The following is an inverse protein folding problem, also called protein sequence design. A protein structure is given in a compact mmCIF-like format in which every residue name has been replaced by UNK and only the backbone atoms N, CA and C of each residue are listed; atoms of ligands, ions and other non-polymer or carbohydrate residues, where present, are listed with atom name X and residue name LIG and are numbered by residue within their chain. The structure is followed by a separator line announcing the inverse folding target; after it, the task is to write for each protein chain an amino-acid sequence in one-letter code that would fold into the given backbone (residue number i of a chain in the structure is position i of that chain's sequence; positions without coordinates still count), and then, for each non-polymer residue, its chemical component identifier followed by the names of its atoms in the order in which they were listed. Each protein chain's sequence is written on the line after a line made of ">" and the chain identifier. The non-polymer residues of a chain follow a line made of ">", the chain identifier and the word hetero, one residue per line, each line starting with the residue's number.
data_IF_333448926034
#
_entry.id   IF_333448926034
#
_cell.length_a   1.000
_cell.length_b   1.000
_cell.length_c   1.000
_cell.angle_alpha   90.00
_cell.angle_beta   90.00
_cell.angle_gamma   90.00
#
_symmetry.space_group_name_H-M   'P 1'
#
loop_
_entity.id
_entity.type
_entity.pdbx_description
1 polymer ?
#
# COMPACT_ATOMS: atom_id res chain seq x y z
N UNK A 1 -1.42 -17.71 -6.86
CA UNK A 1 -0.23 -17.15 -7.04
C UNK A 1 -0.13 -15.91 -7.01
N UNK A 2 -0.18 -15.06 -6.10
CA UNK A 2 -0.13 -13.15 -6.44
C UNK A 2 1.04 -13.07 -8.04
N UNK A 3 0.89 -12.28 -9.00
CA UNK A 3 1.47 -12.31 -10.29
C UNK A 3 2.94 -10.87 -9.69
N UNK A 4 3.91 -10.92 -10.20
CA UNK A 4 4.44 -9.71 -10.35
C UNK A 4 4.44 -8.87 -10.49
N UNK A 5 4.08 -8.21 -9.12
CA UNK A 5 3.73 -6.83 -9.06
C UNK A 5 1.95 -6.50 -8.79
N UNK A 6 1.60 -7.55 -7.47
CA UNK A 6 0.74 -7.48 -7.02
C UNK A 6 1.07 -6.43 -5.67
N UNK A 7 -0.08 -5.55 -4.94
CA UNK A 7 0.08 -4.79 -4.01
C UNK A 7 -0.51 -4.73 -2.99
N UNK A 8 -0.38 -4.73 -1.68
CA UNK A 8 -1.63 -4.99 -0.70
C UNK A 8 -1.72 -3.58 -0.08
N UNK A 9 -3.24 -3.24 -0.04
CA UNK A 9 -3.34 -1.84 0.57
C UNK A 9 -3.82 -1.77 1.71
N UNK A 10 -3.58 -1.36 2.62
CA UNK A 10 -4.26 -1.67 4.10
C UNK A 10 -4.44 -0.19 4.33
N UNK A 11 -5.38 0.65 5.35
CA UNK A 11 -6.38 1.68 5.40
C UNK A 11 -5.96 1.80 6.80
N UNK A 12 -5.82 3.19 7.19
CA UNK A 12 -6.01 3.51 8.56
C UNK A 12 -7.05 3.10 9.38
N UNK A 13 -7.88 2.26 8.82
CA UNK A 13 -9.57 1.83 9.31
C UNK A 13 -9.72 0.62 9.38
N UNK A 14 -10.06 -0.39 10.01
CA UNK A 14 -10.12 -1.50 10.66
C UNK A 14 -11.23 -1.68 9.56
N UNK A 15 -12.60 -1.13 9.57
CA UNK A 15 -13.47 -1.29 8.90
C UNK A 15 -13.46 -1.19 7.98
N UNK A 16 -12.86 -0.62 6.56
CA UNK A 16 -11.70 -0.46 5.24
C UNK A 16 -11.18 -2.09 5.23
N UNK A 17 -11.88 -3.16 4.25
CA UNK A 17 -11.09 -4.29 3.98
C UNK A 17 -9.78 -3.99 3.01
N UNK A 18 -8.47 -4.77 3.68
CA UNK A 18 -7.56 -4.67 2.66
C UNK A 18 -7.41 -4.99 1.45
N UNK A 19 -7.04 -4.70 0.68
CA UNK A 19 -7.32 -4.98 -0.85
C UNK A 19 -5.78 -5.05 -1.58
N UNK A 20 -6.08 -6.41 -2.29
CA UNK A 20 -5.36 -6.86 -3.67
C UNK A 20 -5.18 -6.17 -4.69
N UNK A 21 -4.09 -5.29 -5.21
CA UNK A 21 -4.56 -4.64 -6.35
C UNK A 21 -3.10 -5.32 -7.42
N UNK A 22 -3.11 -4.60 -8.79
CA UNK A 22 -1.92 -4.69 -9.44
C UNK A 22 -1.31 -3.68 -9.64
N UNK A 23 0.06 -3.71 -9.52
CA UNK A 23 0.79 -2.54 -10.02
C UNK A 23 0.02 -1.27 -10.91
N UNK A 24 -0.13 -1.50 -11.72
CA UNK A 24 -0.81 -1.15 -13.17
C UNK A 24 -2.17 -0.28 -12.37
N UNK A 25 -3.16 -1.34 -11.95
CA UNK A 25 -4.02 -0.65 -11.34
C UNK A 25 -4.00 0.05 -10.06
N UNK A 26 -2.88 -0.24 -9.54
CA UNK A 26 -2.67 1.33 -8.19
C UNK A 26 -1.87 2.52 -8.89
N UNK A 27 -1.29 2.11 -9.46
CA UNK A 27 -0.72 3.60 -10.55
C UNK A 27 -1.79 4.42 -11.13
N UNK A 28 -2.67 4.00 -11.57
CA UNK A 28 -4.18 4.44 -12.57
C UNK A 28 -4.84 5.07 -11.31
N UNK A 29 -5.05 4.53 -10.49
CA UNK A 29 -5.86 4.79 -9.34
C UNK A 29 -5.38 5.53 -7.64
N UNK A 30 -4.00 5.89 -8.19
CA UNK A 30 -3.41 6.65 -6.91
C UNK A 30 -3.29 8.16 -6.53
N UNK A 31 -4.30 8.40 -7.69
CA UNK A 31 -4.31 10.28 -7.21
C UNK A 31 -6.01 9.99 -6.53
N UNK A 32 -6.53 9.29 -6.58
CA UNK A 32 -8.15 9.01 -6.15
C UNK A 32 -8.10 8.53 -4.97
N UNK A 33 -7.20 7.57 -4.56
CA UNK A 33 -6.72 7.04 -3.30
C UNK A 33 -6.30 8.39 -2.00
N UNK A 34 -5.54 8.75 -2.81
CA UNK A 34 -4.75 9.80 -2.12
C UNK A 34 -5.53 11.20 -1.49
N UNK A 35 -6.69 11.34 -2.55
CA UNK A 35 -7.72 12.66 -2.13
C UNK A 35 -8.78 11.44 -0.93
N UNK A 36 -9.07 10.28 -1.35
CA UNK A 36 -10.15 9.94 -0.54
C UNK A 36 -9.95 9.38 1.09
N UNK A 37 -8.12 8.64 0.93
CA UNK A 37 -8.02 8.31 2.23
C UNK A 37 -6.67 8.92 2.36
N UNK A 38 -6.81 9.84 3.66
CA UNK A 38 -5.88 10.29 4.27
C UNK A 38 -4.58 9.28 4.77
N UNK A 39 -4.63 8.13 5.41
CA UNK A 39 -3.59 7.25 5.64
C UNK A 39 -3.90 5.82 5.30
N UNK A 40 -2.63 5.37 4.90
CA UNK A 40 -2.68 3.89 4.26
C UNK A 40 -1.24 3.47 3.89
N UNK A 41 -1.20 2.16 4.35
CA UNK A 41 -0.10 1.12 3.96
C UNK A 41 -0.39 0.69 2.45
N UNK A 42 1.00 0.66 1.81
CA UNK A 42 1.21 -0.01 0.75
C UNK A 42 2.36 -1.54 1.15
N UNK A 43 2.05 -2.95 0.91
CA UNK A 43 2.55 -3.84 1.57
C UNK A 43 2.83 -4.08 -0.56
N UNK A 44 4.24 -4.31 -0.83
CA UNK A 44 4.57 -5.13 -2.23
C UNK A 44 5.16 -6.64 -1.45
N UNK A 45 4.39 -7.95 -1.93
CA UNK A 45 4.93 -9.10 -1.26
C UNK A 45 6.15 -9.17 -1.59
N UNK A 46 6.27 -9.26 -2.85
CA UNK A 46 7.86 -9.72 -3.73
C UNK A 46 8.86 -8.67 -3.53
N UNK A 47 8.56 -7.51 -3.90
CA UNK A 47 9.59 -5.96 -3.25
C UNK A 47 10.39 -6.29 -2.14
N UNK A 48 9.34 -6.59 -0.85
CA UNK A 48 9.55 -7.11 0.12
C UNK A 48 9.54 -5.08 0.80
N UNK A 49 8.65 -4.46 0.65
CA UNK A 49 8.64 -2.92 0.63
C UNK A 49 7.05 -2.76 1.37
N UNK A 50 7.46 -1.83 2.30
CA UNK A 50 6.29 -1.39 2.98
C UNK A 50 6.33 0.39 2.72
N UNK A 51 5.40 0.89 2.15
CA UNK A 51 5.31 1.93 1.75
C UNK A 51 3.97 2.88 3.15
N UNK A 52 4.07 3.76 4.11
CA UNK A 52 3.34 4.35 4.67
C UNK A 52 2.98 6.00 4.03
N UNK A 53 1.92 6.01 4.00
CA UNK A 53 1.25 7.71 3.74
C UNK A 53 0.54 7.59 4.77
N UNK A 54 1.14 8.82 5.76
CA UNK A 54 0.46 9.33 7.46
C UNK A 54 0.01 10.22 6.89
N UNK A 55 -1.20 11.17 8.34
CA UNK A 55 -2.33 11.98 7.82
C UNK A 55 -1.18 13.39 7.28
N UNK A 56 -0.35 13.21 7.50
CA UNK A 56 0.46 14.83 7.51
C UNK A 56 0.73 14.51 5.91
N UNK A 57 0.56 13.63 5.35
CA UNK A 57 1.22 13.45 4.01
C UNK A 57 2.71 13.03 3.88
N UNK A 58 3.06 12.16 4.46
CA UNK A 58 4.88 12.13 4.99
C UNK A 58 4.60 10.89 4.43
N UNK A 59 4.98 10.35 3.40
CA UNK A 59 5.68 9.11 2.43
C UNK A 59 6.95 7.99 3.21
N UNK A 60 6.83 7.67 4.40
CA UNK A 60 7.80 6.34 4.83
C UNK A 60 7.70 5.60 3.52
N UNK A 61 8.93 4.89 3.32
CA UNK A 61 9.36 3.48 2.77
C UNK A 61 10.22 3.01 3.40
N UNK A 62 9.87 1.63 3.82
CA UNK A 62 11.17 0.71 4.10
C UNK A 62 11.08 -0.57 3.63
N UNK A 63 12.11 -0.94 3.73
CA UNK A 63 12.46 -3.10 3.39
C UNK A 63 11.74 -3.63 4.47
N UNK A 64 10.92 -4.44 4.55
CA UNK A 64 10.51 -5.47 5.20
C UNK A 64 11.58 -6.14 5.56
N UNK A 65 11.79 -6.98 6.92
CA UNK A 65 13.09 -7.73 6.89
C UNK A 65 12.36 -8.88 6.66
N UNK A 66 12.79 -10.25 6.55
CA UNK A 66 12.79 -11.47 6.89
C UNK A 66 12.33 -12.18 7.43
N UNK A 67 13.16 -11.72 8.52
CA UNK A 67 12.64 -12.25 10.54
C UNK A 67 12.74 -10.83 11.32
N UNK A 68 11.71 -10.69 12.17
CA UNK A 68 11.38 -9.70 12.82
C UNK A 68 12.56 -10.13 14.26
#
# INVERSE_FOLDING_TARGET
>A
MPSEGDLIFMWGSIVIPSLKMTKETALMRMSEILETVPEFWIHSLQGRVMAEISFSGALTVARVPLRA
#
